data_IF_111624449033
#
_entry.id   IF_111624449033
#
_cell.length_a   1.000
_cell.length_b   1.000
_cell.length_c   1.000
_cell.angle_alpha   90.00
_cell.angle_beta   90.00
_cell.angle_gamma   90.00
#
_symmetry.space_group_name_H-M   'P 1'
#
loop_
_entity.id
_entity.type
_entity.pdbx_description
1 polymer ?
#
# COMPACT_ATOMS: atom_id res chain seq x y z
N UNK A 1 -18.41 -22.35 -14.43
CA UNK A 1 -17.84 -21.38 -13.38
C UNK A 1 -18.69 -20.45 -12.77
N UNK A 2 -19.16 -21.01 -11.29
CA UNK A 2 -20.21 -19.87 -10.64
C UNK A 2 -19.63 -18.63 -10.67
N UNK A 3 -20.48 -17.58 -10.99
CA UNK A 3 -20.12 -16.18 -10.91
C UNK A 3 -19.30 -15.89 -9.16
N UNK A 4 -19.09 -14.86 -8.85
CA UNK A 4 -18.66 -14.95 -7.45
C UNK A 4 -19.63 -14.04 -7.01
N UNK A 5 -20.62 -14.36 -6.57
CA UNK A 5 -22.12 -13.54 -5.59
C UNK A 5 -21.61 -12.64 -4.63
N UNK A 6 -20.84 -11.18 -4.69
CA UNK A 6 -20.84 -10.37 -3.46
C UNK A 6 -21.82 -9.51 -3.57
N UNK A 7 -23.17 -9.82 -4.03
CA UNK A 7 -24.20 -8.70 -3.68
C UNK A 7 -24.14 -7.31 -4.51
N UNK A 8 -23.09 -7.33 -5.53
CA UNK A 8 -22.59 -6.11 -5.79
C UNK A 8 -23.39 -6.40 -7.69
N UNK A 9 -23.57 -5.48 -8.18
CA UNK A 9 -24.31 -5.43 -9.74
C UNK A 9 -22.13 -5.35 -10.49
N UNK A 10 -22.65 -6.00 -11.79
CA UNK A 10 -21.43 -5.86 -12.56
C UNK A 10 -20.62 -4.50 -12.43
N UNK A 11 -21.63 -3.25 -12.96
CA UNK A 11 -21.26 -1.67 -12.92
C UNK A 11 -20.32 -1.27 -11.17
N UNK A 12 -21.03 -1.79 -10.40
CA UNK A 12 -20.98 -1.56 -8.76
C UNK A 12 -19.28 -2.12 -8.39
N UNK A 13 -19.27 -3.61 -9.20
CA UNK A 13 -17.89 -4.12 -8.86
C UNK A 13 -16.71 -3.51 -9.93
N UNK A 14 -17.21 -3.06 -10.95
CA UNK A 14 -16.02 -2.85 -12.05
C UNK A 14 -15.51 -1.34 -11.02
N UNK A 15 -16.65 -0.22 -10.17
CA UNK A 15 -16.40 0.77 -10.13
C UNK A 15 -15.08 0.58 -8.82
N UNK A 16 -15.64 -0.51 -7.76
CA UNK A 16 -14.93 -0.94 -7.05
C UNK A 16 -13.44 -1.47 -7.27
N UNK A 17 -13.46 -2.26 -8.17
CA UNK A 17 -12.39 -2.70 -8.40
C UNK A 17 -11.08 -1.67 -9.40
N UNK A 18 -12.21 -0.59 -9.80
CA UNK A 18 -11.04 1.31 -10.19
C UNK A 18 -10.80 1.57 -8.65
N UNK A 19 -11.39 1.40 -8.26
CA UNK A 19 -10.65 2.37 -6.99
C UNK A 19 -9.97 1.75 -5.95
N UNK A 20 -10.01 0.47 -5.48
CA UNK A 20 -8.95 -0.54 -5.10
C UNK A 20 -7.53 0.15 -5.97
N UNK A 21 -7.72 -0.50 -7.48
CA UNK A 21 -6.76 -0.15 -8.31
C UNK A 21 -5.84 0.94 -7.96
N UNK A 22 -6.51 1.94 -7.77
CA UNK A 22 -6.10 3.73 -7.52
C UNK A 22 -5.38 3.41 -5.93
N UNK A 23 -5.93 3.09 -4.95
CA UNK A 23 -5.41 2.78 -3.70
C UNK A 23 -4.20 1.83 -3.32
N UNK A 24 -4.35 0.66 -4.32
CA UNK A 24 -3.14 -0.27 -4.38
C UNK A 24 -1.98 0.76 -5.57
N UNK A 25 -2.30 1.64 -6.28
CA UNK A 25 -0.73 2.15 -6.91
C UNK A 25 -0.11 3.41 -5.97
N UNK A 26 -1.30 3.86 -5.06
CA UNK A 26 -0.85 5.05 -4.10
C UNK A 26 -0.16 4.53 -3.08
N UNK A 27 -0.50 3.75 -2.57
CA UNK A 27 -0.11 2.68 -1.26
C UNK A 27 1.16 1.67 -1.90
N UNK A 28 1.54 1.76 -2.80
CA UNK A 28 2.81 1.66 -3.30
C UNK A 28 4.22 2.43 -3.46
N UNK A 29 3.13 3.20 -3.98
CA UNK A 29 3.77 4.93 -3.93
C UNK A 29 4.59 5.06 -2.79
N UNK A 30 3.82 5.27 -1.36
CA UNK A 30 4.38 5.48 -0.63
C UNK A 30 5.20 4.50 0.10
N UNK A 31 5.06 3.11 -0.25
CA UNK A 31 5.82 1.76 0.13
C UNK A 31 7.22 2.54 -0.74
N UNK A 32 7.23 2.52 -1.74
CA UNK A 32 8.66 2.88 -2.05
C UNK A 32 9.50 4.62 -2.00
N UNK A 33 8.60 4.95 -1.45
CA UNK A 33 8.97 6.75 -0.85
C UNK A 33 9.31 6.02 0.53
N UNK A 34 8.84 5.78 1.59
CA UNK A 34 9.25 5.27 2.77
C UNK A 34 10.54 4.29 2.93
N UNK A 35 10.60 3.42 2.14
CA UNK A 35 11.63 2.48 1.94
C UNK A 35 12.94 3.42 1.02
N UNK A 36 12.52 4.10 0.61
CA UNK A 36 13.69 5.12 -0.62
C UNK A 36 14.24 5.79 1.63
N UNK A 37 13.63 6.40 1.98
CA UNK A 37 13.93 6.84 2.91
C UNK A 37 14.44 6.61 4.01
N UNK A 38 14.21 5.34 4.41
CA UNK A 38 14.87 4.45 5.39
C UNK A 38 16.55 4.86 4.76
N UNK A 39 16.68 3.99 3.47
CA UNK A 39 18.07 4.41 3.15
C UNK A 39 18.57 5.45 3.44
N UNK A 40 18.12 6.84 3.01
CA UNK A 40 18.85 7.70 2.26
C UNK A 40 18.43 9.15 3.67
N UNK A 41 18.28 8.74 4.99
CA UNK A 41 18.05 9.48 6.17
C UNK A 41 19.12 9.79 6.79
N UNK A 42 19.22 11.03 7.41
CA UNK A 42 20.68 11.41 8.05
C UNK A 42 20.59 12.84 8.69
N UNK A 43 21.48 12.67 9.92
CA UNK A 43 21.22 13.88 10.87
C UNK A 43 21.28 13.27 12.47
N UNK A 44 21.08 13.97 13.55
CA UNK A 44 20.50 13.73 14.74
C UNK A 44 19.85 12.60 14.95
N UNK A 45 18.67 12.48 14.09
CA UNK A 45 17.39 11.62 14.41
C UNK A 45 17.71 10.12 13.75
N UNK A 46 19.07 10.33 13.15
CA UNK A 46 18.80 9.04 12.16
C UNK A 46 18.13 7.41 13.01
N UNK A 47 18.91 7.29 13.76
CA UNK A 47 18.41 6.00 14.12
C UNK A 47 16.99 5.95 14.75
N UNK A 48 16.39 7.31 15.44
CA UNK A 48 14.90 7.24 15.15
C UNK A 48 14.08 6.88 14.59
N UNK A 49 14.37 7.64 13.29
CA UNK A 49 13.78 7.56 11.59
C UNK A 49 13.95 6.60 11.31
N UNK A 50 15.04 5.94 11.00
CA UNK A 50 15.62 4.87 10.44
C UNK A 50 14.30 4.14 10.80
N UNK A 51 14.74 3.51 12.02
CA UNK A 51 13.36 2.52 12.77
C UNK A 51 11.77 2.40 12.14
N UNK A 52 11.67 4.12 12.60
CA UNK A 52 10.32 4.57 12.10
C UNK A 52 9.76 4.24 10.83
N UNK A 53 10.66 4.32 9.63
CA UNK A 53 10.57 3.86 8.36
C UNK A 53 10.44 3.05 7.72
N UNK A 54 11.42 2.13 8.63
CA UNK A 54 11.04 0.40 8.54
C UNK A 54 9.97 -0.13 8.85
N UNK A 55 9.60 0.34 9.96
CA UNK A 55 8.10 0.06 10.61
C UNK A 55 7.05 0.09 9.66
N UNK A 56 6.92 1.26 9.30
CA UNK A 56 6.03 1.70 8.07
C UNK A 56 6.28 1.35 6.42
N UNK A 57 7.56 1.20 6.20
CA UNK A 57 7.28 0.58 4.70
C UNK A 57 7.23 -1.32 4.95
N UNK A 58 7.37 -2.01 6.06
CA UNK A 58 6.95 -3.15 6.52
C UNK A 58 5.40 -3.61 6.36
N UNK A 59 4.52 -2.65 7.15
CA UNK A 59 3.47 -2.67 7.17
C UNK A 59 2.79 -2.46 5.98
N UNK A 60 3.35 -0.99 5.31
CA UNK A 60 2.84 -0.89 4.20
C UNK A 60 2.71 -1.97 2.56
N UNK A 61 4.19 -2.75 2.76
CA UNK A 61 4.53 -3.69 2.18
C UNK A 61 3.71 -4.98 2.31
N UNK A 62 3.06 -5.41 3.25
CA UNK A 62 2.00 -6.21 3.65
C UNK A 62 0.57 -5.64 3.22
N UNK A 63 0.26 -4.67 3.54
CA UNK A 63 -1.44 -4.22 2.91
C UNK A 63 -1.01 -4.34 1.17
N UNK A 64 -0.34 -4.25 0.84
CA UNK A 64 -0.31 -4.40 -0.48
C UNK A 64 -1.24 -5.48 -1.18
N UNK A 65 -0.57 -6.58 -0.75
CA UNK A 65 -1.65 -8.06 -1.42
C UNK A 65 -2.68 -7.76 -0.36
N UNK A 66 -3.09 -7.17 0.65
CA UNK A 66 -4.56 -7.43 0.74
C UNK A 66 -5.53 -6.34 0.09
N UNK A 67 -5.16 -5.24 -0.69
CA UNK A 67 -5.23 -4.40 -1.50
C UNK A 67 -5.72 -4.96 -2.97
N UNK A 68 -4.90 -5.95 -3.16
CA UNK A 68 -4.40 -6.76 -4.91
C UNK A 68 -5.29 -7.57 -5.28
#
# INVERSE_FOLDING_TARGET
>A
MNAIDTGLKPKERADVARELSKALADSYALYLKTHGYHWNVRGPEFFSLHNLLEEQYREIWAALDEIA
#
